data_IF_627093158527
#
_entry.id   IF_627093158527
#
_cell.length_a   1.000
_cell.length_b   1.000
_cell.length_c   1.000
_cell.angle_alpha   90.00
_cell.angle_beta   90.00
_cell.angle_gamma   90.00
#
_symmetry.space_group_name_H-M   'P 1'
#
loop_
_entity.id
_entity.type
_entity.pdbx_description
1 polymer ?
#
# COMPACT_ATOMS: atom_id res chain seq x y z
N UNK A 1 21.42 12.88 -19.59
CA UNK A 1 21.11 12.80 -18.27
C UNK A 1 19.69 12.69 -18.25
N UNK A 2 18.91 11.56 -17.70
CA UNK A 2 17.38 11.61 -17.27
C UNK A 2 16.97 12.67 -16.10
N UNK A 3 16.00 13.06 -16.97
CA UNK A 3 15.42 14.21 -15.77
C UNK A 3 14.95 13.48 -14.26
N UNK A 4 15.31 14.06 -13.30
CA UNK A 4 14.46 13.54 -12.12
C UNK A 4 12.80 13.62 -12.13
N UNK A 5 12.07 14.23 -13.03
CA UNK A 5 11.15 14.22 -13.09
C UNK A 5 10.50 13.25 -13.97
N UNK A 6 11.15 12.38 -14.49
CA UNK A 6 11.03 11.42 -15.77
C UNK A 6 11.00 9.66 -14.49
N UNK A 7 11.62 10.02 -12.95
CA UNK A 7 11.84 8.86 -12.52
C UNK A 7 10.78 9.22 -11.03
N UNK A 8 10.49 10.21 -10.79
CA UNK A 8 9.90 10.33 -9.61
C UNK A 8 8.17 10.92 -9.59
N UNK A 9 7.07 10.11 -10.42
CA UNK A 9 5.89 10.59 -10.48
C UNK A 9 4.89 10.40 -9.26
N UNK A 10 5.16 10.34 -8.25
CA UNK A 10 4.36 10.44 -6.87
C UNK A 10 5.53 11.41 -5.96
N UNK A 11 5.31 12.68 -6.23
CA UNK A 11 6.30 13.90 -4.90
C UNK A 11 6.21 13.65 -3.50
N UNK A 12 7.17 13.66 -2.71
CA UNK A 12 7.29 13.84 -1.54
C UNK A 12 6.64 14.61 -0.60
N UNK A 13 5.60 15.36 -0.97
CA UNK A 13 4.71 15.97 -0.77
C UNK A 13 2.93 15.56 -0.72
N UNK A 14 3.58 13.79 -1.52
CA UNK A 14 2.39 13.30 -1.28
C UNK A 14 2.41 12.03 -0.05
N UNK A 15 3.34 12.55 1.00
CA UNK A 15 3.88 11.39 2.34
C UNK A 15 4.08 12.65 3.27
N UNK A 16 3.13 11.81 4.33
CA UNK A 16 2.79 13.55 5.71
C UNK A 16 4.18 13.02 6.14
N UNK A 17 4.64 14.52 7.00
CA UNK A 17 5.94 14.70 7.93
C UNK A 17 6.93 14.63 6.97
N UNK A 18 7.24 14.77 5.70
CA UNK A 18 8.36 14.46 5.11
C UNK A 18 9.02 16.47 5.18
N UNK A 19 10.39 15.96 5.78
CA UNK A 19 11.25 17.51 6.38
C UNK A 19 11.58 18.22 4.91
N UNK A 20 11.88 19.39 4.70
CA UNK A 20 12.46 20.15 3.84
C UNK A 20 14.07 19.96 3.75
N UNK A 21 14.91 18.96 4.87
CA UNK A 21 15.83 19.02 5.23
C UNK A 21 16.55 18.07 4.90
N UNK A 22 17.58 17.94 4.49
CA UNK A 22 18.18 16.66 3.72
C UNK A 22 19.53 16.69 4.24
N UNK A 23 19.65 15.30 4.88
CA UNK A 23 20.74 14.78 5.73
C UNK A 23 22.36 13.77 4.69
N UNK A 24 23.34 14.12 4.32
CA UNK A 24 23.89 13.16 3.70
C UNK A 24 24.36 11.88 4.53
N UNK A 25 24.53 10.49 3.78
CA UNK A 25 24.73 9.50 4.26
C UNK A 25 25.50 8.62 3.02
N UNK A 26 27.27 9.25 3.61
CA UNK A 26 27.90 8.64 2.50
C UNK A 26 27.93 9.48 1.21
N UNK A 27 27.47 9.02 0.31
CA UNK A 27 27.47 9.32 -1.00
C UNK A 27 25.93 9.60 -1.20
N UNK A 28 25.12 9.07 -0.52
CA UNK A 28 23.47 9.62 -0.72
C UNK A 28 23.06 10.64 0.40
N UNK A 29 21.54 11.05 -0.62
CA UNK A 29 20.61 12.36 0.20
C UNK A 29 19.93 11.74 1.00
N UNK A 30 19.40 12.01 1.96
CA UNK A 30 17.91 11.75 2.51
C UNK A 30 16.95 12.48 3.66
N UNK A 31 15.80 12.61 3.35
CA UNK A 31 15.37 13.50 4.34
C UNK A 31 15.85 13.63 5.75
N UNK A 32 15.61 14.27 6.64
CA UNK A 32 16.04 13.96 7.68
C UNK A 32 14.80 13.25 8.82
N UNK A 33 13.43 13.26 8.21
CA UNK A 33 12.56 12.37 9.09
C UNK A 33 12.68 10.91 8.69
N UNK A 34 13.46 10.90 7.27
CA UNK A 34 13.75 9.55 6.90
C UNK A 34 14.74 8.68 7.26
N UNK A 35 15.86 9.23 7.74
CA UNK A 35 17.38 9.45 7.87
C UNK A 35 17.05 7.85 9.05
N UNK A 36 16.13 7.73 10.21
CA UNK A 36 16.01 6.26 10.66
C UNK A 36 15.83 5.43 9.94
N UNK A 37 14.87 5.94 8.63
CA UNK A 37 14.54 4.57 7.88
C UNK A 37 15.38 4.18 7.12
N UNK A 38 16.56 5.16 6.52
CA UNK A 38 17.58 4.97 5.55
C UNK A 38 18.69 4.16 6.08
N UNK A 39 18.65 4.42 7.47
CA UNK A 39 20.31 3.51 8.07
C UNK A 39 19.38 1.94 8.72
N UNK A 40 17.87 2.13 9.25
CA UNK A 40 17.19 0.82 9.25
C UNK A 40 17.75 -0.14 8.00
N UNK A 41 17.19 0.19 6.75
CA UNK A 41 16.89 -0.43 5.32
C UNK A 41 18.49 -0.50 5.20
N UNK A 42 19.78 0.35 4.91
CA UNK A 42 21.03 -0.11 4.34
C UNK A 42 21.45 -1.14 5.38
N UNK A 43 21.05 -1.02 6.84
CA UNK A 43 21.65 -2.21 7.71
C UNK A 43 20.85 -3.24 7.54
N UNK A 44 19.73 -4.00 7.07
CA UNK A 44 18.92 -4.80 7.60
C UNK A 44 19.46 -5.63 5.63
N UNK A 45 19.71 -4.71 4.69
CA UNK A 45 19.88 -4.98 2.97
C UNK A 45 21.04 -4.21 2.55
N UNK A 46 21.96 -4.48 3.17
CA UNK A 46 23.40 -3.85 2.77
C UNK A 46 23.19 -3.81 1.09
N UNK A 47 22.98 -4.57 0.07
CA UNK A 47 22.91 -5.02 -1.11
C UNK A 47 21.89 -3.83 -1.72
N UNK A 48 21.09 -3.39 -1.30
CA UNK A 48 20.13 -2.28 -1.27
C UNK A 48 19.99 -1.82 -2.50
N UNK A 49 21.53 -1.31 -2.28
CA UNK A 49 22.52 -0.18 -3.82
C UNK A 49 22.81 -1.08 -4.69
N UNK A 50 23.38 -2.08 -4.52
CA UNK A 50 24.66 -3.12 -4.69
C UNK A 50 24.83 -2.66 -6.46
N UNK A 51 23.47 -2.77 -6.97
CA UNK A 51 23.22 -2.80 -8.17
C UNK A 51 22.85 -1.48 -9.35
N UNK A 52 22.54 -0.48 -8.30
CA UNK A 52 22.13 0.47 -9.01
C UNK A 52 22.18 0.98 -10.51
N UNK A 53 21.60 1.09 -11.19
CA UNK A 53 22.24 1.21 -12.90
C UNK A 53 22.39 2.38 -13.02
N UNK A 54 22.07 3.02 -12.18
CA UNK A 54 22.18 4.88 -12.27
C UNK A 54 23.56 5.52 -11.05
N UNK A 55 23.90 6.94 -10.86
CA UNK A 55 25.19 7.23 -10.09
C UNK A 55 23.89 6.90 -8.64
N UNK A 56 25.11 7.43 -7.54
CA UNK A 56 24.41 7.60 -6.26
C UNK A 56 23.76 8.13 -5.57
N UNK A 57 23.34 9.93 -6.82
CA UNK A 57 22.31 10.75 -6.33
C UNK A 57 20.96 10.15 -6.77
N UNK A 58 21.01 9.63 -7.73
CA UNK A 58 19.71 9.20 -8.07
C UNK A 58 18.84 7.80 -7.59
N UNK A 59 19.64 7.31 -7.43
CA UNK A 59 19.41 5.88 -6.01
C UNK A 59 19.21 6.26 -4.69
N UNK A 60 19.71 7.21 -4.26
CA UNK A 60 20.03 8.43 -3.15
C UNK A 60 18.08 8.29 -3.10
N UNK A 61 17.86 9.60 -3.85
CA UNK A 61 16.40 9.61 -4.29
C UNK A 61 15.34 8.47 -4.30
N UNK A 62 16.03 7.82 -4.83
CA UNK A 62 14.94 6.43 -4.78
C UNK A 62 14.72 5.70 -3.67
N UNK A 63 15.88 5.63 -2.73
CA UNK A 63 15.99 5.06 -1.22
C UNK A 63 15.10 6.01 -0.38
N UNK A 64 15.20 7.20 -0.71
CA UNK A 64 14.81 8.06 0.14
C UNK A 64 13.39 8.27 -0.09
N UNK A 65 12.86 8.12 -1.20
CA UNK A 65 11.28 7.84 -1.60
C UNK A 65 10.67 6.63 -1.01
N UNK A 66 11.77 5.82 -1.33
CA UNK A 66 11.48 4.33 -1.17
C UNK A 66 11.39 4.20 0.66
N UNK A 67 12.07 5.23 1.92
CA UNK A 67 11.82 5.26 2.95
C UNK A 67 10.23 5.55 3.53
N UNK A 68 10.02 6.94 2.67
CA UNK A 68 8.72 7.67 3.00
C UNK A 68 7.98 6.64 3.03
N UNK A 69 7.38 5.53 1.81
CA UNK A 69 6.37 4.49 1.29
C UNK A 69 6.76 3.43 2.68
N UNK A 70 7.79 3.32 3.05
CA UNK A 70 7.82 2.08 3.84
C UNK A 70 7.02 2.75 5.62
N UNK A 71 7.96 3.73 5.62
CA UNK A 71 7.15 4.42 6.89
C UNK A 71 5.54 4.16 6.67
N UNK A 72 4.86 4.95 5.68
CA UNK A 72 4.13 5.35 5.61
C UNK A 72 3.05 3.78 5.16
N UNK A 73 3.51 2.56 4.79
CA UNK A 73 2.61 1.13 4.75
C UNK A 73 3.01 0.83 6.29
N UNK A 74 4.23 0.77 7.40
CA UNK A 74 4.11 0.34 8.69
C UNK A 74 3.01 0.99 9.98
N UNK A 75 2.40 2.57 9.40
CA UNK A 75 1.72 3.18 9.81
C UNK A 75 0.24 3.63 9.50
N UNK A 76 0.15 2.72 8.32
CA UNK A 76 -1.37 2.96 7.62
C UNK A 76 -1.94 1.50 8.05
N UNK A 77 -3.72 1.78 9.25
CA UNK A 77 -3.85 0.37 9.69
C UNK A 77 -4.52 0.05 8.20
N UNK A 78 -5.24 -1.30 8.20
CA UNK A 78 -5.98 -1.80 7.05
C UNK A 78 -7.47 -1.57 6.74
N UNK A 79 -8.17 -0.78 7.62
CA UNK A 79 -9.38 -0.33 7.29
C UNK A 79 -8.71 0.93 7.13
N UNK A 80 -7.77 1.92 6.59
CA UNK A 80 -7.43 2.90 6.08
C UNK A 80 -7.11 2.80 4.54
N UNK A 81 -7.18 1.15 4.26
CA UNK A 81 -6.30 0.97 3.28
C UNK A 81 -7.31 1.72 1.96
N UNK A 82 -6.94 2.23 0.75
CA UNK A 82 -7.79 2.22 -0.30
C UNK A 82 -7.01 1.53 -1.53
N UNK A 83 -7.44 2.12 -2.48
CA UNK A 83 -6.60 1.26 -3.80
C UNK A 83 -5.81 2.39 -4.31
N UNK A 84 -6.01 4.10 -3.75
CA UNK A 84 -5.40 5.34 -4.37
C UNK A 84 -4.11 4.82 -3.37
N UNK A 85 -4.20 4.04 -2.21
CA UNK A 85 -3.20 4.34 -0.73
C UNK A 85 -2.12 3.00 -2.29
N UNK A 86 -2.36 1.85 -1.93
CA UNK A 86 -1.77 1.13 -2.85
C UNK A 86 -0.99 1.58 -3.88
N UNK A 87 -1.92 2.18 -4.80
CA UNK A 87 -1.65 3.03 -5.89
C UNK A 87 -0.05 3.72 -5.70
N UNK A 88 -0.18 4.73 -4.92
CA UNK A 88 0.60 5.81 -4.32
C UNK A 88 2.33 4.66 -3.83
N UNK A 89 1.57 3.86 -3.31
CA UNK A 89 3.33 3.00 -2.54
C UNK A 89 3.65 2.40 -3.88
N UNK A 90 2.46 1.77 -4.92
CA UNK A 90 3.50 0.66 -5.49
C UNK A 90 4.45 1.15 -6.77
N UNK A 91 4.28 2.63 -6.73
CA UNK A 91 4.70 3.44 -8.05
C UNK A 91 6.19 3.60 -7.44
N UNK A 92 7.03 4.06 -6.30
CA UNK A 92 8.18 4.26 -5.95
C UNK A 92 8.77 3.10 -5.58
N UNK A 93 8.39 2.38 -5.33
CA UNK A 93 8.89 0.93 -5.20
C UNK A 93 8.95 0.54 -6.74
N UNK A 94 8.42 0.20 -7.84
CA UNK A 94 8.56 0.26 -8.92
C UNK A 94 9.71 0.71 -9.37
N UNK A 95 9.69 1.74 -9.25
CA UNK A 95 10.79 2.90 -9.87
C UNK A 95 12.08 2.34 -9.15
N UNK A 96 12.43 2.66 -8.01
CA UNK A 96 13.69 2.10 -6.76
C UNK A 96 13.57 0.73 -8.01
N UNK A 97 13.12 -0.60 -8.20
CA UNK A 97 13.20 -1.72 -8.75
C UNK A 97 13.75 -1.41 -10.17
N UNK A 98 12.75 -0.69 -11.12
CA UNK A 98 13.44 -0.22 -12.12
C UNK A 98 15.00 0.49 -12.55
N UNK A 99 15.56 1.27 -11.27
CA UNK A 99 16.95 1.88 -11.22
C UNK A 99 17.67 0.80 -10.74
N UNK A 100 17.31 -0.66 -10.14
CA UNK A 100 18.33 -1.21 -10.09
C UNK A 100 18.65 -1.76 -7.98
N UNK A 101 17.71 -1.16 -7.52
CA UNK A 101 17.87 -1.50 -6.10
C UNK A 101 17.08 -2.75 -5.80
N UNK A 102 17.28 -3.18 -4.80
CA UNK A 102 17.36 -4.70 -4.53
C UNK A 102 15.75 -4.66 -3.39
N UNK A 103 14.63 -4.23 -3.80
CA UNK A 103 13.59 -3.87 -3.24
C UNK A 103 12.85 -5.01 -3.21
N UNK A 104 13.24 -6.11 -3.59
CA UNK A 104 12.50 -7.56 -3.01
C UNK A 104 11.71 -7.45 -2.00
N UNK A 105 12.09 -7.03 -1.07
CA UNK A 105 11.23 -6.86 0.71
C UNK A 105 10.04 -5.76 0.77
N UNK A 106 10.67 -5.04 0.04
CA UNK A 106 9.38 -4.27 -0.23
C UNK A 106 8.06 -4.48 -1.39
N UNK A 107 8.76 -5.39 -2.40
CA UNK A 107 7.51 -5.82 -3.07
C UNK A 107 6.81 -6.89 -2.24
N UNK A 108 7.31 -7.83 -1.35
CA UNK A 108 6.51 -8.78 -0.59
C UNK A 108 5.77 -8.04 -0.38
N UNK A 109 5.96 -6.82 0.83
CA UNK A 109 5.64 -6.14 1.53
C UNK A 109 4.21 -5.74 1.26
N UNK A 110 4.12 -5.02 0.03
CA UNK A 110 2.99 -4.40 -0.64
C UNK A 110 2.33 -5.61 -0.96
N UNK A 111 2.43 -6.63 -1.92
CA UNK A 111 1.80 -7.91 -2.00
C UNK A 111 0.90 -8.56 -0.83
N UNK A 112 1.59 -8.35 0.06
CA UNK A 112 1.45 -9.18 1.47
C UNK A 112 -0.11 -7.93 2.13
N UNK A 113 -0.07 -6.99 2.02
CA UNK A 113 -0.85 -5.55 2.36
C UNK A 113 -1.99 -5.50 1.69
N UNK A 114 -1.64 -5.80 0.43
CA UNK A 114 -2.83 -5.68 -0.92
C UNK A 114 -3.34 -6.82 -0.87
N UNK A 115 -2.76 -8.27 -0.80
CA UNK A 115 -3.96 -9.10 -0.16
C UNK A 115 -4.79 -8.91 0.65
N UNK A 116 -4.21 -8.63 1.71
CA UNK A 116 -5.17 -8.24 2.96
C UNK A 116 -6.56 -7.23 2.50
N UNK A 117 -5.73 -6.15 1.97
CA UNK A 117 -6.98 -5.50 1.87
C UNK A 117 -8.07 -6.12 0.60
N UNK A 118 -7.60 -7.09 -0.01
CA UNK A 118 -8.84 -7.42 -1.35
C UNK A 118 -9.24 -8.38 -0.77
N UNK A 119 -9.16 -9.37 0.11
CA UNK A 119 -9.72 -10.55 1.21
C UNK A 119 -10.30 -9.94 2.02
N UNK A 120 -9.88 -8.91 2.89
CA UNK A 120 -11.54 -8.13 3.50
C UNK A 120 -12.25 -7.59 2.61
N UNK A 121 -12.42 -7.04 1.50
CA UNK A 121 -13.27 -6.51 0.54
C UNK A 121 -13.84 -8.02 0.05
N UNK A 122 -13.29 -8.98 -0.57
CA UNK A 122 -14.28 -9.98 -0.61
C UNK A 122 -15.13 -11.12 0.35
N UNK A 123 -14.60 -10.37 1.39
CA UNK A 123 -15.68 -10.93 2.57
C UNK A 123 -16.68 -10.21 2.91
N UNK A 124 -16.62 -9.00 2.62
CA UNK A 124 -17.66 -8.14 3.29
C UNK A 124 -18.39 -8.24 2.08
N UNK A 125 -18.27 -8.15 0.59
CA UNK A 125 -19.25 -8.28 0.39
C UNK A 125 -19.58 -9.42 -0.16
N UNK A 126 -19.32 -10.62 0.06
CA UNK A 126 -19.84 -11.98 0.47
C UNK A 126 -20.85 -11.79 1.55
N UNK A 127 -20.22 -11.27 2.53
CA UNK A 127 -21.27 -11.35 3.95
C UNK A 127 -22.66 -10.22 3.57
N UNK A 128 -21.91 -9.24 2.80
CA UNK A 128 -23.80 -8.17 2.64
C UNK A 128 -24.82 -9.33 1.55
N UNK A 129 -24.51 -10.21 0.67
CA UNK A 129 -24.71 -10.80 0.20
C UNK A 129 -25.97 -12.20 0.53
N UNK A 130 -25.46 -12.53 1.67
CA UNK A 130 -25.59 -13.58 2.84
C UNK A 130 -27.03 -12.65 3.87
N UNK A 131 -26.76 -11.40 3.80
CA UNK A 131 -27.83 -11.00 4.83
C UNK A 131 -28.46 -10.24 3.76
N UNK A 132 -28.65 -10.05 2.86
CA UNK A 132 -29.66 -10.15 1.72
C UNK A 132 -30.52 -11.13 1.56
N UNK A 133 -29.79 -11.99 0.94
CA UNK A 133 -30.57 -13.36 0.83
C UNK A 133 -31.44 -14.08 2.10
N UNK A 134 -30.94 -13.44 3.76
CA UNK A 134 -31.25 -13.28 4.80
C UNK A 134 -32.87 -13.34 4.61
N UNK A 135 -32.57 -11.77 4.37
CA UNK A 135 -34.15 -10.66 4.93
C UNK A 135 -34.88 -11.30 3.42
N UNK A 136 -34.63 -11.56 2.04
CA UNK A 136 -35.19 -12.50 1.35
C UNK A 136 -36.11 -13.35 1.86
N UNK A 137 -35.42 -14.50 2.28
CA UNK A 137 -35.89 -15.68 2.75
C UNK A 137 -36.99 -15.41 4.12
N UNK A 138 -36.67 -14.13 5.16
CA UNK A 138 -37.81 -13.98 6.00
C UNK A 138 -39.00 -13.31 5.74
N UNK A 139 -38.90 -12.64 4.64
CA UNK A 139 -40.14 -11.80 3.56
C UNK A 139 -40.30 -12.90 3.00
N UNK A 140 -40.52 -14.40 2.55
CA UNK A 140 -40.60 -15.45 1.91
C UNK A 140 -41.90 -16.41 2.97
N UNK A 141 -41.23 -16.16 3.93
CA UNK A 141 -41.70 -17.13 5.45
C UNK A 141 -43.23 -16.14 5.54
N UNK A 142 -43.10 -15.59 5.89
CA UNK A 142 -43.91 -14.14 6.42
C UNK A 142 -45.22 -14.37 5.03
N UNK A 143 -44.77 -14.19 4.32
CA UNK A 143 -45.65 -14.72 3.50
C UNK A 143 -46.31 -15.80 3.22
N UNK A 144 -46.13 -16.91 3.53
CA UNK A 144 -46.36 -18.32 3.41
C UNK A 144 -47.28 -18.31 4.61
N UNK A 145 -46.67 -17.74 5.61
CA UNK A 145 -47.31 -17.55 6.96
C UNK A 145 -49.26 -16.80 6.42
N UNK A 146 -48.78 -16.17 6.23
CA UNK A 146 -49.96 -15.19 5.62
C UNK A 146 -51.02 -16.35 4.79
N UNK A 147 -50.32 -16.59 4.02
CA UNK A 147 -51.28 -17.44 3.09
C UNK A 147 -51.62 -19.03 3.85
N UNK A 148 -51.39 -19.33 4.70
CA UNK A 148 -51.77 -21.17 5.46
C UNK A 148 -52.67 -20.44 6.07
N UNK A 149 -52.67 -18.92 7.11
CA UNK A 149 -54.14 -19.02 8.00
C UNK A 149 -54.56 -18.23 6.80
N UNK A 150 -55.06 -17.94 5.62
CA UNK A 150 -55.63 -17.67 5.06
C UNK A 150 -56.70 -18.68 4.24
N UNK A 151 -55.79 -19.70 4.05
CA UNK A 151 -56.30 -21.45 3.65
C UNK A 151 -57.07 -21.72 4.72
N UNK A 152 -56.50 -21.82 6.27
CA UNK A 152 -57.36 -22.16 7.37
C UNK A 152 -58.33 -21.60 7.80
N UNK A 153 -58.90 -20.34 7.09
CA UNK A 153 -60.26 -19.76 7.24
C UNK A 153 -61.38 -19.83 6.19
N UNK A 154 -60.92 -20.78 5.46
CA UNK A 154 -62.13 -21.15 3.99
C UNK A 154 -62.55 -22.41 4.46
#
# INVERSE_FOLDING_TARGET
MLDMKTIVDVPWSAFAGVSSEMVEIGHIQVHTSELNWAMKILATYPEVLSDARFDLPIAGTALDLLCCVLWEMDNTPLYDLSHEILTKWSSPIKNACRLGLKVDFALDHLRTVTRAFLGGKASSSSLLEKRNILIEIEKKEKKIQTLEEGVRKL
#
